data_IF_773989084517
#
_entry.id   IF_773989084517
#
_cell.length_a   1.000
_cell.length_b   1.000
_cell.length_c   1.000
_cell.angle_alpha   90.00
_cell.angle_beta   90.00
_cell.angle_gamma   90.00
#
_symmetry.space_group_name_H-M   'P 1'
#
loop_
_entity.id
_entity.type
_entity.pdbx_description
1 polymer ?
#
# COMPACT_ATOMS: atom_id res chain seq x y z
N UNK A 1 -20.54 -11.86 -8.84
CA UNK A 1 -20.33 -11.38 -7.41
C UNK A 1 -19.74 -9.67 -8.06
N UNK A 2 -18.95 -9.37 -8.85
CA UNK A 2 -18.49 -8.21 -8.99
C UNK A 2 -19.15 -7.06 -9.00
N UNK A 3 -20.61 -7.06 -9.15
CA UNK A 3 -21.77 -5.93 -8.81
C UNK A 3 -21.02 -5.62 -7.81
N UNK A 4 -21.22 -6.66 -7.04
CA UNK A 4 -21.27 -6.23 -5.07
C UNK A 4 -19.83 -6.40 -4.74
N UNK A 5 -18.62 -5.55 -5.54
CA UNK A 5 -17.46 -5.62 -4.68
C UNK A 5 -17.33 -5.04 -3.45
N UNK A 6 -18.37 -3.84 -3.98
CA UNK A 6 -18.46 -2.50 -2.66
C UNK A 6 -20.02 -2.41 -2.19
N UNK A 7 -20.12 -3.47 -2.19
CA UNK A 7 -22.04 -3.06 -1.18
C UNK A 7 -21.69 -2.83 0.01
N UNK A 8 -22.48 -2.16 0.81
CA UNK A 8 -22.37 -1.38 1.83
C UNK A 8 -22.77 -2.17 3.09
N UNK A 9 -23.14 -3.66 2.73
CA UNK A 9 -23.67 -4.88 3.74
C UNK A 9 -22.26 -5.26 3.82
N UNK A 10 -21.44 -5.32 5.11
CA UNK A 10 -20.04 -6.01 5.08
C UNK A 10 -20.09 -6.96 4.89
N UNK A 11 -21.46 -7.95 5.60
CA UNK A 11 -21.51 -9.37 5.24
C UNK A 11 -21.43 -9.95 3.75
N UNK A 12 -22.33 -9.07 3.05
CA UNK A 12 -22.70 -9.37 1.83
C UNK A 12 -20.94 -9.20 1.11
N UNK A 13 -20.40 -7.63 1.32
CA UNK A 13 -19.30 -7.12 0.57
C UNK A 13 -18.00 -8.65 1.12
N UNK A 14 -17.35 -8.35 2.32
CA UNK A 14 -16.20 -8.96 2.89
C UNK A 14 -16.02 -10.91 3.12
N UNK A 15 -17.55 -10.67 3.42
CA UNK A 15 -17.40 -12.70 3.97
C UNK A 15 -18.13 -13.52 2.66
N UNK A 16 -18.96 -12.91 2.15
CA UNK A 16 -19.39 -13.45 0.91
C UNK A 16 -18.75 -13.40 -0.32
N UNK A 17 -18.51 -12.58 -1.28
CA UNK A 17 -18.00 -11.71 -2.28
C UNK A 17 -17.10 -11.92 -2.42
N UNK A 18 -16.11 -11.06 -1.27
CA UNK A 18 -14.57 -11.50 -0.66
C UNK A 18 -13.87 -12.60 -0.86
N UNK A 19 -14.44 -12.56 0.31
CA UNK A 19 -14.12 -14.26 1.03
C UNK A 19 -14.02 -15.15 0.58
N UNK A 20 -15.52 -15.86 0.11
CA UNK A 20 -15.48 -16.67 -1.09
C UNK A 20 -14.69 -16.72 -2.35
N UNK A 21 -14.75 -15.17 -3.11
CA UNK A 21 -13.90 -15.70 -4.15
C UNK A 21 -12.34 -15.42 -3.75
N UNK A 22 -11.88 -14.62 -3.10
CA UNK A 22 -10.47 -14.87 -2.71
C UNK A 22 -10.20 -16.44 -2.14
N UNK A 23 -10.95 -16.89 -2.02
CA UNK A 23 -10.48 -18.86 -1.55
C UNK A 23 -10.51 -19.43 -2.75
N UNK A 24 -11.66 -18.55 -3.56
CA UNK A 24 -11.78 -19.76 -4.94
C UNK A 24 -10.69 -19.71 -5.94
N UNK A 25 -9.88 -18.12 -6.36
CA UNK A 25 -8.86 -17.72 -6.23
C UNK A 25 -7.92 -18.46 -6.28
N UNK A 26 -7.54 -18.54 -4.86
CA UNK A 26 -6.11 -19.15 -4.07
C UNK A 26 -5.91 -20.19 -3.94
N UNK A 27 -7.10 -21.22 -3.87
CA UNK A 27 -7.22 -22.73 -4.19
C UNK A 27 -7.20 -23.07 -6.10
N UNK A 28 -7.65 -22.24 -6.69
CA UNK A 28 -7.27 -22.67 -8.33
C UNK A 28 -8.16 -22.89 -8.74
N UNK A 29 -9.30 -22.82 -7.95
CA UNK A 29 -10.84 -23.17 -8.44
C UNK A 29 -11.69 -22.19 -9.49
N UNK A 30 -10.88 -21.27 -9.62
CA UNK A 30 -11.17 -19.93 -10.89
C UNK A 30 -10.21 -20.64 -12.14
N UNK A 31 -10.40 -20.58 -13.47
CA UNK A 31 -9.46 -20.37 -14.30
C UNK A 31 -8.68 -19.64 -14.84
N UNK A 32 -7.33 -19.74 -15.38
CA UNK A 32 -6.79 -18.61 -15.94
C UNK A 32 -7.40 -17.34 -16.68
N UNK A 33 -8.30 -18.02 -17.65
CA UNK A 33 -9.28 -17.56 -18.72
C UNK A 33 -10.03 -16.57 -17.90
N UNK A 34 -11.07 -17.50 -16.99
CA UNK A 34 -11.83 -16.11 -16.41
C UNK A 34 -11.24 -15.36 -15.17
N UNK A 35 -9.88 -15.75 -14.60
CA UNK A 35 -8.95 -14.44 -13.89
C UNK A 35 -8.58 -13.70 -14.65
N UNK A 36 -8.45 -13.15 -15.59
CA UNK A 36 -7.90 -12.54 -16.83
C UNK A 36 -8.97 -11.60 -17.18
N UNK A 37 -10.08 -12.47 -17.64
CA UNK A 37 -11.45 -11.66 -17.64
C UNK A 37 -11.82 -10.54 -16.79
N UNK A 38 -12.04 -11.37 -15.78
CA UNK A 38 -11.93 -10.18 -14.20
C UNK A 38 -11.11 -9.41 -13.46
N UNK A 39 -9.93 -9.45 -14.12
CA UNK A 39 -8.75 -8.58 -13.77
C UNK A 39 -9.05 -7.64 -14.84
N UNK A 40 -9.26 -7.62 -16.35
CA UNK A 40 -9.64 -7.06 -17.19
C UNK A 40 -10.87 -6.08 -16.70
N UNK A 41 -12.15 -6.26 -16.28
CA UNK A 41 -12.58 -5.70 -15.70
C UNK A 41 -12.46 -4.68 -14.83
N UNK A 42 -11.85 -5.37 -13.55
CA UNK A 42 -11.11 -4.66 -12.09
C UNK A 42 -10.50 -3.45 -12.77
N UNK A 43 -9.43 -3.49 -13.93
CA UNK A 43 -8.76 -2.17 -14.10
C UNK A 43 -9.91 -1.21 -14.72
N UNK A 44 -10.59 -0.96 -14.99
CA UNK A 44 -11.79 -0.03 -15.79
C UNK A 44 -11.89 0.85 -14.39
N UNK A 45 -12.54 1.89 -15.42
CA UNK A 45 -12.83 3.28 -14.08
C UNK A 45 -14.43 2.30 -13.38
N UNK A 46 -14.80 1.35 -13.71
CA UNK A 46 -16.47 1.34 -12.98
C UNK A 46 -15.70 0.54 -12.27
N UNK A 47 -14.66 0.00 -11.51
CA UNK A 47 -13.82 -0.48 -10.12
C UNK A 47 -13.03 0.14 -10.06
N UNK A 48 -11.58 -0.28 -10.04
CA UNK A 48 -10.38 0.60 -9.68
C UNK A 48 -10.58 2.15 -9.61
N UNK A 49 -10.89 2.77 -10.11
CA UNK A 49 -11.18 4.61 -10.27
C UNK A 49 -12.69 4.76 -9.49
N UNK A 50 -13.28 3.79 -9.49
CA UNK A 50 -14.58 4.39 -9.05
C UNK A 50 -14.60 4.89 -7.88
N UNK A 51 -15.82 6.36 -7.73
CA UNK A 51 -15.71 7.30 -6.96
C UNK A 51 -16.63 6.78 -5.43
N UNK A 52 -16.98 5.51 -5.88
CA UNK A 52 -17.08 4.67 -4.35
C UNK A 52 -15.97 3.72 -3.29
N UNK A 53 -16.00 4.35 -2.30
CA UNK A 53 -14.18 4.21 -1.92
C UNK A 53 -14.58 2.09 -1.16
N UNK A 54 -16.03 1.42 -1.28
CA UNK A 54 -15.62 0.45 -0.72
C UNK A 54 -15.62 -0.11 -2.50
N UNK A 55 -16.11 0.19 -3.30
CA UNK A 55 -15.64 -0.78 -4.78
C UNK A 55 -14.40 -0.63 -4.95
N UNK A 56 -13.81 0.69 -5.25
CA UNK A 56 -12.25 0.45 -4.93
C UNK A 56 -11.55 0.28 -4.64
N UNK A 57 -11.64 0.09 -2.91
CA UNK A 57 -10.55 -0.47 -1.91
C UNK A 57 -10.77 -2.01 -2.32
N UNK A 58 -12.20 -2.66 -2.35
CA UNK A 58 -12.25 -3.96 -2.58
C UNK A 58 -11.97 -4.65 -3.86
N UNK A 59 -11.58 -3.88 -5.03
CA UNK A 59 -10.91 -3.99 -6.10
C UNK A 59 -9.32 -4.47 -6.19
N UNK A 60 -8.90 -3.47 -5.24
CA UNK A 60 -7.20 -4.09 -4.80
C UNK A 60 -7.11 -5.28 -4.77
N UNK A 61 -8.19 -6.05 -3.36
CA UNK A 61 -7.91 -7.02 -3.12
C UNK A 61 -8.27 -8.25 -3.88
N UNK A 62 -8.70 -7.86 -4.83
CA UNK A 62 -9.14 -8.53 -5.74
C UNK A 62 -8.06 -8.89 -6.53
N UNK A 63 -7.48 -7.87 -7.18
CA UNK A 63 -6.56 -7.78 -7.79
C UNK A 63 -4.90 -8.79 -6.85
N UNK A 64 -5.10 -8.47 -6.15
CA UNK A 64 -4.43 -9.32 -5.13
C UNK A 64 -4.39 -10.49 -5.18
N UNK A 65 -5.51 -10.90 -4.54
CA UNK A 65 -5.65 -12.75 -4.64
C UNK A 65 -5.47 -13.19 -6.39
N UNK A 66 -5.46 -12.24 -7.10
CA UNK A 66 -5.26 -12.81 -8.86
C UNK A 66 -3.50 -12.73 -9.12
N UNK A 67 -3.62 -11.69 -8.63
CA UNK A 67 -1.54 -11.87 -8.36
C UNK A 67 -0.81 -12.54 -7.52
N UNK A 68 -1.21 -13.18 -5.88
CA UNK A 68 -0.66 -14.42 -5.60
C UNK A 68 -1.01 -15.40 -6.17
N UNK A 69 -2.38 -15.82 -6.92
CA UNK A 69 -2.59 -16.83 -7.89
C UNK A 69 -1.32 -16.88 -9.08
N UNK A 70 -1.27 -16.02 -9.63
CA UNK A 70 -0.17 -15.75 -10.76
C UNK A 70 1.34 -16.30 -9.99
N UNK A 71 1.76 -15.74 -9.18
CA UNK A 71 2.71 -16.00 -8.72
C UNK A 71 3.29 -17.69 -8.22
N UNK A 72 1.89 -17.88 -7.70
CA UNK A 72 2.17 -19.41 -7.11
C UNK A 72 2.25 -20.31 -8.57
N UNK A 73 1.27 -19.64 -9.69
CA UNK A 73 1.50 -20.69 -11.43
C UNK A 73 1.17 -19.23 -12.02
N UNK A 74 2.27 -19.23 -13.51
CA UNK A 74 2.04 -17.86 -13.78
C UNK A 74 1.33 -18.09 -14.91
N UNK A 75 0.39 -17.44 -15.32
CA UNK A 75 -0.79 -17.38 -16.34
C UNK A 75 -0.87 -16.08 -16.91
N UNK A 76 -0.81 -14.99 -16.10
CA UNK A 76 -0.72 -13.20 -16.96
C UNK A 76 0.46 -13.10 -18.24
N UNK A 77 -0.49 -12.19 -19.23
CA UNK A 77 1.37 -11.76 -19.91
C UNK A 77 2.20 -10.70 -19.43
N UNK A 78 3.07 -10.86 -19.62
CA UNK A 78 4.25 -9.41 -19.12
C UNK A 78 3.21 -8.18 -19.19
N UNK A 79 2.53 -7.84 -20.56
CA UNK A 79 1.73 -7.02 -21.08
C UNK A 79 0.64 -6.46 -20.13
N UNK A 80 -0.72 -7.69 -19.29
CA UNK A 80 -1.26 -7.61 -18.39
C UNK A 80 -0.47 -7.14 -17.35
N UNK A 81 0.68 -7.85 -16.85
CA UNK A 81 1.60 -7.49 -15.66
C UNK A 81 2.03 -6.00 -15.68
N UNK A 82 1.93 -5.08 -16.80
CA UNK A 82 2.40 -4.34 -16.85
C UNK A 82 1.43 -2.76 -16.52
N UNK A 83 0.08 -3.57 -16.84
CA UNK A 83 -0.97 -2.85 -17.17
C UNK A 83 -1.46 -2.55 -15.49
N UNK A 84 -1.17 -3.56 -14.78
CA UNK A 84 -1.32 -3.94 -13.49
C UNK A 84 -0.56 -2.82 -12.32
N UNK A 85 0.92 -2.80 -13.39
CA UNK A 85 1.98 -2.38 -12.24
C UNK A 85 1.59 -0.64 -12.11
N UNK A 86 1.01 -0.05 -13.91
CA UNK A 86 0.69 1.36 -14.05
C UNK A 86 -0.80 1.47 -13.02
N UNK A 87 -1.97 0.39 -13.30
CA UNK A 87 -2.95 0.96 -12.53
C UNK A 87 -2.79 1.11 -11.34
N UNK A 88 -2.32 -0.11 -10.23
CA UNK A 88 -2.11 -0.09 -9.09
C UNK A 88 -1.45 1.03 -9.01
N UNK A 89 0.07 2.30 -9.02
CA UNK A 89 0.21 2.59 -9.06
C UNK A 89 -0.38 4.14 -9.19
N UNK A 90 -0.96 4.34 -9.95
CA UNK A 90 -2.16 5.08 -10.54
C UNK A 90 -3.18 5.67 -9.23
N UNK A 91 -3.72 4.36 -8.97
CA UNK A 91 -4.37 4.05 -7.94
C UNK A 91 -3.73 5.00 -6.39
N UNK A 92 -2.70 4.31 -6.14
CA UNK A 92 -1.96 4.78 -5.24
C UNK A 92 -1.59 6.51 -4.89
N UNK A 93 -1.07 6.37 -5.84
CA UNK A 93 -0.67 8.07 -6.04
C UNK A 93 -1.89 8.63 -5.76
N UNK A 94 -3.39 8.46 -6.34
CA UNK A 94 -4.57 9.28 -6.25
C UNK A 94 -5.54 9.28 -5.18
N UNK A 95 -5.08 8.06 -4.51
CA UNK A 95 -6.56 7.52 -2.94
C UNK A 95 -6.20 8.94 -2.44
N UNK A 96 -7.09 8.92 -1.71
CA UNK A 96 -7.26 10.30 -0.83
C UNK A 96 -8.43 9.44 0.12
N UNK A 97 -8.66 8.96 0.24
CA UNK A 97 -9.70 8.28 1.28
C UNK A 97 -8.25 7.66 2.55
N UNK A 98 -8.88 7.50 3.78
CA UNK A 98 -7.52 6.66 4.49
C UNK A 98 -7.98 6.28 5.42
N UNK A 99 -9.36 6.08 5.84
CA UNK A 99 -10.38 5.69 6.82
C UNK A 99 -10.17 4.26 6.43
N UNK A 100 -9.98 3.19 7.82
CA UNK A 100 -9.51 1.80 8.19
C UNK A 100 -10.85 1.18 8.07
N UNK A 101 -11.59 1.13 9.47
CA UNK A 101 -12.65 0.81 10.09
C UNK A 101 -14.02 1.89 10.04
N UNK A 102 -15.11 1.30 9.50
CA UNK A 102 -16.68 1.76 9.83
C UNK A 102 -17.35 1.47 10.81
N UNK A 103 -18.35 1.96 11.49
CA UNK A 103 -18.78 0.79 12.42
C UNK A 103 -20.18 0.32 11.57
N UNK A 104 -21.04 1.05 11.09
CA UNK A 104 -22.07 0.51 10.00
C UNK A 104 -21.63 -0.36 8.88
N UNK A 105 -20.78 -0.07 8.31
CA UNK A 105 -20.27 -0.24 6.94
C UNK A 105 -18.87 -1.18 7.47
N UNK A 106 -18.28 -1.67 7.94
CA UNK A 106 -17.16 -2.33 8.10
C UNK A 106 -15.48 -1.64 7.58
N UNK A 107 -15.13 -2.80 6.90
CA UNK A 107 -13.57 -2.68 6.61
C UNK A 107 -13.77 -1.63 5.22
N UNK A 108 -13.01 -0.38 5.47
CA UNK A 108 -13.16 0.63 4.03
C UNK A 108 -11.43 0.29 3.30
N UNK A 109 -10.26 0.44 4.53
CA UNK A 109 -8.77 0.03 4.19
C UNK A 109 -8.30 0.37 2.59
N UNK A 110 -8.90 1.24 1.95
CA UNK A 110 -7.92 1.77 0.90
C UNK A 110 -6.73 1.58 0.67
N UNK A 111 -5.71 2.14 1.64
CA UNK A 111 -4.29 2.00 1.50
C UNK A 111 -4.04 0.95 1.88
N UNK A 112 -4.48 0.51 2.68
CA UNK A 112 -3.96 -1.17 3.29
C UNK A 112 -4.16 -2.39 2.33
N UNK A 113 -5.78 -2.29 1.64
CA UNK A 113 -5.75 -3.48 0.83
C UNK A 113 -4.67 -3.23 -0.58
N UNK A 114 -4.52 -2.23 -1.22
CA UNK A 114 -3.47 -1.60 -2.19
C UNK A 114 -1.85 -2.38 -1.59
N UNK A 115 -2.04 -1.66 -0.28
CA UNK A 115 -0.62 -2.89 -0.18
C UNK A 115 -0.32 -3.88 -0.05
N UNK A 116 -1.50 -4.94 -0.09
CA UNK A 116 -1.74 -6.12 -0.10
C UNK A 116 -1.84 -6.34 -2.24
N UNK A 117 -2.28 -5.61 -2.80
CA UNK A 117 -1.73 -5.70 -4.12
C UNK A 117 -0.68 -5.60 -4.73
N UNK A 118 0.21 -4.44 -3.94
CA UNK A 118 1.38 -4.25 -3.73
C UNK A 118 2.85 -4.91 -3.58
N UNK A 119 2.16 -5.72 -2.64
CA UNK A 119 3.22 -6.57 -2.29
C UNK A 119 2.54 -8.16 -3.00
N UNK A 120 1.93 -8.42 -3.92
CA UNK A 120 2.22 -9.52 -4.56
C UNK A 120 2.62 -9.21 -5.81
N UNK A 121 2.43 -7.86 -6.25
CA UNK A 121 3.23 -7.38 -7.69
C UNK A 121 4.51 -7.07 -7.32
N UNK A 122 5.27 -6.61 -6.38
CA UNK A 122 6.85 -6.62 -6.18
C UNK A 122 7.06 -7.72 -5.94
N UNK A 123 7.00 -8.94 -5.83
CA UNK A 123 7.48 -10.15 -5.49
C UNK A 123 7.18 -10.86 -7.17
N UNK A 124 6.18 -10.39 -8.05
CA UNK A 124 6.83 -11.17 -9.12
C UNK A 124 8.20 -11.03 -10.32
N UNK A 125 8.61 -12.12 -11.09
CA UNK A 125 9.79 -12.11 -11.48
C UNK A 125 10.16 -11.22 -12.41
N UNK A 126 8.54 -11.11 -13.12
CA UNK A 126 7.98 -9.99 -14.39
C UNK A 126 8.74 -8.17 -14.15
N UNK A 127 8.66 -8.11 -12.70
CA UNK A 127 9.09 -6.86 -12.41
C UNK A 127 10.55 -6.47 -12.48
N UNK A 128 10.87 -5.16 -13.35
CA UNK A 128 11.87 -5.22 -13.25
C UNK A 128 12.54 -4.18 -11.96
N UNK A 129 14.02 -4.01 -11.43
CA UNK A 129 14.24 -3.31 -10.27
C UNK A 129 13.63 -1.95 -9.77
N UNK A 130 13.81 -1.40 -11.31
CA UNK A 130 13.24 0.10 -11.67
C UNK A 130 11.78 0.23 -11.26
N UNK A 131 10.77 -0.67 -11.44
CA UNK A 131 9.60 -0.67 -11.49
C UNK A 131 9.28 -1.18 -9.70
N UNK A 132 10.48 -1.57 -9.10
CA UNK A 132 10.17 -2.44 -7.72
C UNK A 132 10.43 -0.81 -7.02
N UNK A 133 11.59 -0.03 -7.16
CA UNK A 133 11.92 1.14 -6.68
C UNK A 133 10.89 2.00 -6.83
N UNK A 134 10.77 2.45 -7.68
CA UNK A 134 9.17 3.39 -8.17
C UNK A 134 8.14 2.87 -7.02
N UNK A 135 7.53 1.34 -6.99
CA UNK A 135 6.54 1.75 -6.07
C UNK A 135 7.31 1.13 -4.70
N UNK A 136 8.65 0.93 -4.23
CA UNK A 136 8.80 1.57 -2.91
C UNK A 136 8.70 2.84 -2.78
N UNK A 137 8.92 3.76 -3.62
CA UNK A 137 9.26 5.31 -3.46
C UNK A 137 8.25 5.76 -3.23
N UNK A 138 7.07 5.32 -3.90
CA UNK A 138 5.35 5.68 -4.14
C UNK A 138 4.88 5.59 -2.65
N UNK A 139 5.09 4.25 -2.19
CA UNK A 139 4.70 3.74 -0.65
C UNK A 139 5.51 4.73 0.37
N UNK A 140 6.45 5.10 0.44
CA UNK A 140 7.60 5.81 1.60
C UNK A 140 6.28 7.43 0.89
N UNK A 141 6.50 7.45 -0.13
CA UNK A 141 5.93 9.08 -0.39
C UNK A 141 4.39 8.56 0.65
N UNK A 142 3.44 8.06 0.02
CA UNK A 142 2.34 7.58 0.61
C UNK A 142 1.84 8.17 1.93
N UNK A 143 3.12 7.55 2.52
CA UNK A 143 3.09 7.36 4.15
C UNK A 143 2.93 8.88 5.12
N UNK A 144 3.17 9.59 4.20
CA UNK A 144 3.26 11.36 4.50
C UNK A 144 1.89 11.66 4.02
N UNK A 145 0.74 11.04 5.13
CA UNK A 145 -0.87 10.93 4.02
C UNK A 145 -1.57 11.84 4.97
N UNK A 146 -2.09 13.02 4.12
CA UNK A 146 -2.05 14.43 4.90
C UNK A 146 -4.00 14.79 5.15
N UNK A 147 -4.74 13.60 4.65
CA UNK A 147 -6.13 13.28 4.69
C UNK A 147 -6.58 13.41 5.96
N UNK A 148 -5.83 12.13 6.55
CA UNK A 148 -6.70 11.54 7.98
C UNK A 148 -5.53 10.76 8.79
N UNK A 149 -5.62 10.40 10.13
CA UNK A 149 -4.86 9.47 10.77
C UNK A 149 -4.81 8.38 10.43
N UNK A 150 -3.78 7.01 10.19
CA UNK A 150 -4.25 6.15 9.79
C UNK A 150 -3.72 4.88 11.10
N UNK A 151 -4.93 4.77 11.43
CA UNK A 151 -5.30 3.67 13.32
C UNK A 151 -5.68 2.38 12.64
N UNK A 152 -5.70 1.75 11.72
CA UNK A 152 -5.92 0.27 11.52
C UNK A 152 -4.75 -0.24 10.54
N UNK A 153 -3.33 -0.42 11.19
CA UNK A 153 -2.40 -0.97 10.45
C UNK A 153 -1.83 -0.71 8.97
N UNK A 154 -2.49 0.09 8.25
CA UNK A 154 -2.25 0.73 7.00
C UNK A 154 -0.56 0.67 6.64
N UNK A 155 0.37 1.14 7.67
CA UNK A 155 1.73 1.50 7.73
C UNK A 155 2.32 0.00 7.88
N UNK A 156 1.70 -1.03 9.29
CA UNK A 156 2.21 -2.23 9.10
C UNK A 156 2.22 -2.84 7.32
N UNK A 157 1.00 -3.17 6.82
CA UNK A 157 1.00 -3.14 5.70
C UNK A 157 1.56 -2.50 4.61
N UNK A 158 1.87 -1.41 4.31
CA UNK A 158 2.83 -0.70 3.46
C UNK A 158 4.30 -1.15 3.67
N UNK A 159 4.34 -1.21 5.25
CA UNK A 159 6.03 -2.11 5.63
C UNK A 159 6.45 -3.44 4.99
N UNK A 160 5.26 -4.20 5.00
CA UNK A 160 5.32 -5.30 4.30
C UNK A 160 5.81 -5.23 2.75
N UNK A 161 5.53 -4.33 1.58
CA UNK A 161 5.50 -4.11 0.58
C UNK A 161 7.08 -3.75 0.65
N UNK A 162 7.73 -2.84 1.53
CA UNK A 162 9.03 -2.15 1.59
C UNK A 162 10.24 -3.17 1.52
N UNK A 163 9.64 -4.23 2.16
CA UNK A 163 10.50 -5.65 3.08
C UNK A 163 10.05 -6.36 2.04
N UNK A 164 9.50 -7.02 1.21
CA UNK A 164 9.12 -7.98 -0.20
C UNK A 164 10.00 -7.19 -1.09
N UNK A 165 10.07 -5.78 -1.16
CA UNK A 165 11.20 -5.22 -2.31
C UNK A 165 12.40 -5.26 -2.14
N UNK A 166 12.93 -5.10 -0.79
CA UNK A 166 14.27 -5.80 -0.52
C UNK A 166 15.15 -7.17 -0.69
N UNK A 167 13.71 -7.88 -0.20
CA UNK A 167 13.79 -9.60 -0.35
C UNK A 167 13.85 -9.69 -1.61
N UNK A 168 13.59 -9.22 -3.02
CA UNK A 168 13.59 -8.79 -4.33
C UNK A 168 14.36 -8.25 -4.98
N UNK A 169 15.36 -7.77 -4.12
CA UNK A 169 16.58 -7.17 -4.50
C UNK A 169 16.90 -5.63 -4.81
N UNK A 170 15.80 -5.09 -4.32
CA UNK A 170 16.19 -4.04 -3.81
C UNK A 170 17.12 -3.37 -3.05
N UNK A 171 18.03 -2.21 -3.21
CA UNK A 171 19.48 -1.76 -2.48
C UNK A 171 18.68 -1.81 -0.95
N UNK A 172 19.46 -1.77 -0.08
CA UNK A 172 18.96 -1.25 1.55
C UNK A 172 18.90 0.40 1.67
N UNK A 173 20.57 0.75 0.72
CA UNK A 173 20.70 1.77 0.88
C UNK A 173 20.34 3.14 0.13
N UNK A 174 19.25 2.51 -0.87
CA UNK A 174 18.35 2.92 -2.10
C UNK A 174 17.09 3.07 -0.93
N UNK A 175 16.66 2.41 -0.35
CA UNK A 175 15.52 2.80 0.80
C UNK A 175 15.86 3.26 1.92
N UNK A 176 16.89 3.23 2.28
CA UNK A 176 17.45 3.94 3.71
C UNK A 176 17.26 5.28 2.99
N UNK A 177 17.69 5.99 1.49
CA UNK A 177 18.23 7.51 1.01
C UNK A 177 16.44 7.96 1.05
N UNK A 178 15.78 7.62 0.27
CA UNK A 178 14.20 7.49 0.11
C UNK A 178 13.59 7.79 1.29
N UNK A 179 14.05 7.15 2.74
CA UNK A 179 12.92 7.63 3.86
C UNK A 179 13.74 8.71 4.34
N UNK A 180 15.57 8.96 4.57
CA UNK A 180 15.77 10.03 4.97
C UNK A 180 15.64 11.20 4.01
N UNK A 181 15.05 11.44 3.02
CA UNK A 181 14.92 12.74 2.09
C UNK A 181 13.30 12.85 2.88
N UNK A 182 12.51 11.63 2.94
CA UNK A 182 11.01 12.14 2.87
C UNK A 182 10.69 12.42 4.55
N UNK A 183 11.42 11.75 5.19
CA UNK A 183 11.47 12.09 6.93
C UNK A 183 12.43 13.40 6.81
N UNK A 184 13.11 14.26 5.81
CA UNK A 184 13.77 15.64 6.13
C UNK A 184 12.60 16.60 5.61
N UNK A 185 11.68 16.31 4.30
CA UNK A 185 10.53 17.00 4.17
C UNK A 185 9.81 16.81 5.18
N UNK A 186 9.22 16.09 5.74
CA UNK A 186 7.76 15.82 6.68
C UNK A 186 8.67 17.19 7.58
N UNK A 187 9.70 16.80 8.82
CA UNK A 187 10.11 17.71 9.29
C UNK A 187 10.30 18.86 9.36
N UNK A 188 10.37 19.22 8.11
CA UNK A 188 10.35 21.07 7.40
C UNK A 188 8.90 21.68 7.95
N UNK A 189 7.80 21.05 7.72
CA UNK A 189 6.74 21.81 7.81
C UNK A 189 6.60 22.05 9.27
N UNK A 190 7.37 21.80 10.34
CA UNK A 190 7.72 22.37 11.46
C UNK A 190 8.05 23.93 11.45
N UNK A 191 8.04 25.17 12.67
CA UNK A 191 6.94 24.98 13.54
C UNK A 191 5.36 25.22 12.93
N UNK A 192 5.25 26.03 11.88
CA UNK A 192 3.64 26.29 11.54
C UNK A 192 2.94 25.13 11.05
N UNK A 193 1.98 24.53 12.19
CA UNK A 193 0.92 23.06 11.63
C UNK A 193 -0.41 23.44 11.93
N UNK A 194 -0.43 23.27 10.57
CA UNK A 194 -1.98 23.02 9.74
C UNK A 194 -2.10 21.14 11.00
N UNK A 195 -3.69 20.83 10.32
CA UNK A 195 -4.28 19.46 10.37
C UNK A 195 -3.63 18.37 9.64
N UNK A 196 -3.46 18.71 8.61
CA UNK A 196 -2.32 17.88 7.53
C UNK A 196 -1.09 18.12 7.83
N UNK A 197 -0.20 19.11 8.15
CA UNK A 197 1.12 18.63 8.93
C UNK A 197 1.36 17.74 10.11
N UNK A 198 -0.13 17.88 10.90
CA UNK A 198 -0.09 16.69 12.21
C UNK A 198 -0.31 15.30 11.64
N UNK A 199 -0.72 15.42 10.36
CA UNK A 199 -1.47 13.97 10.23
C UNK A 199 -0.40 13.10 9.61
N UNK A 200 0.41 14.32 8.45
CA UNK A 200 1.69 13.81 7.49
C UNK A 200 2.69 13.28 8.19
N UNK A 201 2.69 14.43 9.47
CA UNK A 201 4.12 13.73 11.06
C UNK A 201 3.71 12.75 11.30
N UNK A 202 2.36 12.65 12.19
CA UNK A 202 2.02 11.41 12.65
C UNK A 202 2.27 9.75 11.52
N UNK A 203 1.87 9.78 11.01
CA UNK A 203 1.73 9.08 9.98
C UNK A 203 2.82 8.39 9.29
N UNK A 204 3.89 9.20 9.20
CA UNK A 204 5.40 9.39 8.95
C UNK A 204 6.09 8.63 10.13
N UNK A 205 5.65 9.43 11.22
CA UNK A 205 6.54 8.70 12.27
C UNK A 205 6.24 7.05 12.73
N UNK A 206 5.11 6.85 12.49
CA UNK A 206 4.10 5.76 12.14
C UNK A 206 4.84 4.50 11.36
N UNK A 207 4.80 4.96 10.52
CA UNK A 207 5.61 4.66 9.23
C UNK A 207 7.04 3.59 9.22
N UNK A 208 7.79 4.77 9.92
CA UNK A 208 9.44 4.62 10.19
C UNK A 208 9.49 3.58 11.19
N UNK A 209 8.30 3.35 12.41
CA UNK A 209 8.72 2.24 13.62
C UNK A 209 8.13 1.03 13.06
N UNK A 210 7.29 0.98 11.85
CA UNK A 210 6.93 -0.26 11.62
C UNK A 210 8.21 -1.06 10.49
N UNK A 211 8.60 0.12 10.03
CA UNK A 211 9.80 -0.61 9.25
C UNK A 211 11.17 -0.94 9.95
N UNK A 212 10.97 -0.12 11.40
CA UNK A 212 11.95 -0.43 12.37
C UNK A 212 11.67 -1.51 12.87
N UNK A 213 10.58 -2.11 13.17
CA UNK A 213 10.25 -3.34 13.54
C UNK A 213 10.50 -4.78 12.32
N UNK A 214 9.62 -4.09 11.15
CA UNK A 214 9.68 -5.23 10.23
C UNK A 214 11.39 -5.74 9.76
N UNK A 215 11.88 -4.39 9.79
CA UNK A 215 13.22 -5.09 8.68
C UNK A 215 14.46 -5.04 9.62
N UNK A 216 14.10 -6.11 10.20
CA UNK A 216 15.25 -6.15 11.43
C UNK A 216 16.40 -7.02 11.02
N UNK A 217 16.11 -7.89 9.73
CA UNK A 217 17.40 -8.63 8.41
C UNK A 217 18.15 -7.65 8.04
N UNK A 218 17.53 -6.24 8.16
CA UNK A 218 18.41 -4.60 6.89
C UNK A 218 19.19 -4.36 8.40
N UNK A 219 20.55 -4.40 9.00
CA UNK A 219 20.76 -3.68 10.10
C UNK A 219 21.39 -2.19 9.44
N UNK A 220 21.86 -1.67 8.64
CA UNK A 220 22.31 -0.79 7.89
C UNK A 220 21.00 0.17 8.04
N UNK A 221 19.91 -0.06 7.33
CA UNK A 221 18.68 0.57 7.89
C UNK A 221 17.79 0.81 9.01
N UNK A 222 18.10 -0.48 10.06
CA UNK A 222 17.72 0.11 11.31
C UNK A 222 17.79 1.12 12.01
N UNK A 223 19.39 1.05 11.61
CA UNK A 223 20.12 2.55 12.07
C UNK A 223 20.13 3.70 11.47
N UNK A 224 19.47 3.80 10.33
CA UNK A 224 18.93 4.69 9.42
C UNK A 224 17.51 5.23 10.29
N UNK A 225 16.64 4.37 10.14
CA UNK A 225 15.21 4.49 10.66
C UNK A 225 15.55 4.92 11.93
N UNK A 226 15.76 4.45 13.13
CA UNK A 226 16.19 4.77 14.55
C UNK A 226 16.87 6.15 14.26
N UNK A 227 17.38 6.56 13.75
CA UNK A 227 18.76 8.30 13.21
C UNK A 227 16.90 9.48 12.84
N UNK A 228 16.23 8.71 12.10
CA UNK A 228 15.32 9.30 10.94
C UNK A 228 13.93 9.76 12.46
N UNK A 229 13.91 8.79 13.57
CA UNK A 229 12.52 8.63 14.39
C UNK A 229 13.13 9.42 15.53
N UNK A 230 14.60 9.90 16.19
CA UNK A 230 15.03 10.57 17.07
C UNK A 230 15.10 12.01 16.34
N UNK A 231 15.08 12.35 14.80
CA UNK A 231 14.99 13.56 14.49
C UNK A 231 13.72 14.03 14.90
N UNK A 232 12.61 13.38 14.23
CA UNK A 232 11.26 13.61 14.54
C UNK A 232 11.01 13.83 16.26
N UNK A 233 11.52 13.13 17.60
CA UNK A 233 11.23 13.61 18.39
C UNK A 233 12.28 14.15 19.05
N UNK A 234 13.13 14.76 18.29
CA UNK A 234 14.11 15.78 19.04
C UNK A 234 13.46 17.35 18.09
N UNK A 235 12.80 17.50 17.12
CA UNK A 235 12.17 18.59 17.05
C UNK A 235 11.22 19.54 18.32
N UNK A 236 10.67 19.12 18.96
CA UNK A 236 10.27 20.06 20.15
C UNK A 236 11.44 20.51 21.86
N UNK A 237 12.88 20.33 21.19
CA UNK A 237 13.76 20.73 22.00
C UNK A 237 14.41 21.95 21.01
N UNK A 238 13.78 22.27 19.69
CA UNK A 238 14.46 23.16 19.10
C UNK A 238 13.84 24.84 19.08
N UNK A 239 14.73 24.95 20.01
CA UNK A 239 14.40 27.00 19.91
C UNK A 239 14.26 27.42 18.42
N UNK A 240 13.14 28.36 18.11
CA UNK A 240 13.16 29.08 17.34
C UNK A 240 14.30 30.19 17.00
N UNK A 241 14.76 29.54 16.27
CA UNK A 241 15.95 30.29 15.40
C UNK A 241 15.61 32.05 15.48
N UNK A 242 16.08 32.94 16.56
CA UNK A 242 15.59 34.69 16.93
C UNK A 242 15.95 35.41 15.39
#
# INVERSE_FOLDING_TARGET
MLPYIGDLDPILRDRLIYGLASKWITQGLVSPITMNQILDELLTGRYLYKEEKFTRSFTTLWIAAILYRHRKEAFLSAAVIERVFQALLTYIQQETVGEGYDETYGWVHTLAHAADALDELIQLAELTNDQRQTVAEEIINKMAFPYNALSHEEDERMAFVIHSALRNGLPPDIVGCMVKEKASEVIAFWPEVTEADLYIRANYKQFIRSLYFRLSDFPSLKKTLHGCEQLFSGIYHKKPSS
#
